data_IF_662860067113
#
_entry.id   IF_662860067113
#
_cell.length_a   1.000
_cell.length_b   1.000
_cell.length_c   1.000
_cell.angle_alpha   90.00
_cell.angle_beta   90.00
_cell.angle_gamma   90.00
#
_symmetry.space_group_name_H-M   'P 1'
#
loop_
_entity.id
_entity.type
_entity.pdbx_description
1 polymer ?
#
# COMPACT_ATOMS: atom_id res chain seq x y z
N UNK A 1 -1.03 11.75 -3.11
CA UNK A 1 -0.22 11.53 -1.48
C UNK A 1 0.51 10.59 -1.55
N UNK A 2 0.97 9.71 -2.45
CA UNK A 2 2.55 8.62 -1.92
C UNK A 2 3.68 9.40 -1.44
N UNK A 3 4.12 10.58 -2.68
CA UNK A 3 5.16 11.02 -2.45
C UNK A 3 5.34 11.85 -0.79
N UNK A 4 4.11 12.43 -0.43
CA UNK A 4 3.69 13.35 0.90
C UNK A 4 3.98 12.56 2.03
N UNK A 5 3.31 11.39 1.93
CA UNK A 5 3.21 10.25 3.05
C UNK A 5 4.76 9.77 2.79
N UNK A 6 5.66 9.50 2.13
CA UNK A 6 7.26 9.14 1.96
C UNK A 6 7.29 10.04 2.55
N UNK A 7 7.74 11.43 2.51
CA UNK A 7 8.33 12.34 3.17
C UNK A 7 8.04 12.62 4.51
N UNK A 8 6.84 12.70 4.71
CA UNK A 8 6.26 12.75 5.97
C UNK A 8 6.92 11.06 6.83
N UNK A 9 6.92 9.95 6.28
CA UNK A 9 7.76 9.24 7.38
C UNK A 9 9.07 9.00 6.95
N UNK A 10 10.11 9.41 6.39
CA UNK A 10 11.20 10.01 6.51
C UNK A 10 11.67 10.95 6.92
N UNK A 11 10.66 11.98 7.97
CA UNK A 11 11.40 13.30 8.70
C UNK A 11 10.01 13.00 9.81
N UNK A 12 9.13 14.24 10.11
CA UNK A 12 8.40 14.45 11.22
C UNK A 12 7.50 12.79 11.60
N UNK A 13 7.58 12.00 10.94
CA UNK A 13 6.48 11.12 10.78
C UNK A 13 7.76 9.27 11.58
N UNK A 14 8.96 10.03 11.59
CA UNK A 14 10.06 8.50 11.41
C UNK A 14 10.15 7.34 12.70
N UNK A 15 9.75 8.28 13.70
CA UNK A 15 9.52 7.60 14.93
C UNK A 15 7.76 7.01 15.17
N UNK A 16 7.38 7.34 13.94
CA UNK A 16 5.79 5.84 14.16
C UNK A 16 6.26 5.34 13.38
N UNK A 17 5.48 3.76 14.04
CA UNK A 17 5.47 2.30 14.08
C UNK A 17 4.78 2.48 12.60
N UNK A 18 5.44 1.34 11.42
CA UNK A 18 4.68 1.01 10.58
C UNK A 18 2.87 0.45 10.76
N UNK A 19 2.60 -0.33 11.85
CA UNK A 19 0.90 -0.65 11.91
C UNK A 19 0.57 1.01 12.77
N UNK A 20 0.75 1.77 13.05
CA UNK A 20 0.32 2.66 13.35
C UNK A 20 0.06 3.44 11.90
N UNK A 21 0.75 3.90 11.15
CA UNK A 21 1.20 4.40 9.83
C UNK A 21 -0.49 3.93 9.08
N UNK A 22 -0.35 2.37 8.90
CA UNK A 22 -1.42 1.59 8.24
C UNK A 22 -2.65 1.92 8.69
N UNK A 23 -2.83 1.78 10.23
CA UNK A 23 -3.96 1.68 10.95
C UNK A 23 -4.72 3.02 10.61
N UNK A 24 -4.21 3.63 10.91
CA UNK A 24 -4.51 5.65 10.74
C UNK A 24 -4.90 5.88 9.40
N UNK A 25 -4.33 5.35 8.14
CA UNK A 25 -4.37 5.48 6.97
C UNK A 25 -5.87 4.95 6.64
N UNK A 26 -6.07 3.49 7.27
CA UNK A 26 -7.19 2.68 6.98
C UNK A 26 -8.20 3.30 6.89
N UNK A 27 -8.57 3.52 9.12
CA UNK A 27 -9.63 4.00 9.24
C UNK A 27 -10.00 5.18 9.77
N UNK A 28 -9.15 6.03 9.90
CA UNK A 28 -9.16 7.82 9.96
C UNK A 28 -8.84 8.95 9.03
N UNK A 29 -8.94 8.17 7.39
CA UNK A 29 -8.32 8.93 6.27
C UNK A 29 -10.19 8.75 5.56
N UNK A 30 -10.66 9.60 4.86
CA UNK A 30 -11.47 9.42 4.27
C UNK A 30 -11.37 8.50 2.65
N UNK A 31 -11.84 7.56 2.58
CA UNK A 31 -11.81 6.56 1.50
C UNK A 31 -12.21 6.87 0.08
N UNK A 32 -11.01 7.47 -0.74
CA UNK A 32 -11.06 7.67 -1.87
C UNK A 32 -11.22 6.37 -2.87
N UNK A 33 -11.94 6.77 -3.92
CA UNK A 33 -12.77 5.91 -5.12
C UNK A 33 -11.47 5.06 -5.31
N UNK A 34 -10.18 5.78 -5.96
CA UNK A 34 -9.16 5.21 -6.54
C UNK A 34 -7.70 5.59 -5.14
N UNK A 35 -7.48 4.14 -4.98
CA UNK A 35 -6.44 3.56 -3.89
C UNK A 35 -5.64 3.01 -4.29
N UNK A 36 -4.13 2.90 -3.70
CA UNK A 36 -2.91 1.85 -3.59
C UNK A 36 -2.39 1.62 -3.11
N UNK A 37 -1.88 0.58 -2.99
CA UNK A 37 -0.99 -0.30 -1.54
C UNK A 37 -0.32 -0.70 -1.47
N UNK A 38 0.65 -0.28 -0.74
CA UNK A 38 2.42 -0.80 -0.44
C UNK A 38 2.60 -1.79 0.24
N UNK A 39 3.09 -3.01 0.50
CA UNK A 39 3.50 -4.35 1.31
C UNK A 39 4.74 -4.13 1.95
N UNK A 40 5.39 -3.67 3.11
CA UNK A 40 6.48 -3.52 3.54
C UNK A 40 6.64 -4.38 4.88
N UNK A 41 7.70 -4.42 5.25
CA UNK A 41 8.35 -5.64 6.16
C UNK A 41 9.32 -4.07 7.45
N UNK A 42 9.28 -3.13 7.15
CA UNK A 42 9.59 -2.04 7.52
C UNK A 42 9.56 -0.88 6.94
N UNK A 43 9.81 0.46 7.72
CA UNK A 43 9.45 1.80 6.92
C UNK A 43 10.48 2.08 5.42
N UNK A 44 11.77 1.70 5.70
CA UNK A 44 12.58 2.07 4.77
C UNK A 44 12.14 1.22 3.23
N UNK A 45 11.61 0.32 3.66
CA UNK A 45 10.98 -0.50 2.21
C UNK A 45 9.37 0.53 1.83
N UNK A 46 8.85 0.55 2.93
CA UNK A 46 7.21 1.07 2.76
C UNK A 46 8.14 2.87 2.21
N UNK A 47 8.89 3.47 2.67
CA UNK A 47 8.97 4.88 2.16
C UNK A 47 9.86 4.44 0.21
N UNK A 48 10.25 3.54 0.29
CA UNK A 48 10.71 2.98 -1.20
C UNK A 48 9.72 2.83 -1.91
N UNK A 49 9.00 1.82 -1.16
CA UNK A 49 7.57 1.46 -2.25
C UNK A 49 6.51 2.87 -2.57
N UNK A 50 6.42 3.83 -1.48
CA UNK A 50 6.00 4.89 -1.80
C UNK A 50 6.46 6.10 -2.56
N UNK A 51 7.86 6.10 -2.76
CA UNK A 51 8.56 6.97 -3.96
C UNK A 51 7.87 6.15 -5.76
N UNK A 52 8.25 4.96 -5.14
CA UNK A 52 8.11 4.36 -6.65
C UNK A 52 6.88 4.12 -6.85
N UNK A 53 5.86 4.07 -6.17
CA UNK A 53 4.38 4.41 -6.17
C UNK A 53 3.90 6.08 -7.31
N UNK A 54 4.93 6.84 -6.39
CA UNK A 54 4.66 8.32 -6.54
C UNK A 54 5.33 8.95 -7.83
N UNK A 55 5.89 7.61 -8.37
CA UNK A 55 6.79 7.75 -9.97
C UNK A 55 6.16 7.11 -11.04
N UNK A 56 4.98 6.32 -10.55
CA UNK A 56 4.58 5.31 -11.59
C UNK A 56 5.37 4.24 -11.99
N UNK A 57 6.03 4.41 -11.08
CA UNK A 57 7.30 2.87 -11.04
C UNK A 57 6.80 1.50 -10.64
N UNK A 58 6.68 0.24 -11.08
CA UNK A 58 5.98 -0.95 -10.81
C UNK A 58 7.34 -1.11 -9.77
N UNK A 59 7.15 -1.94 -8.44
CA UNK A 59 8.25 -2.45 -7.14
C UNK A 59 7.58 -3.34 -6.82
N UNK A 60 8.24 -4.25 -5.89
CA UNK A 60 7.67 -5.38 -5.22
C UNK A 60 7.16 -4.80 -3.81
N UNK A 61 5.94 -5.50 -3.25
CA UNK A 61 5.29 -5.24 -2.62
C UNK A 61 4.42 -3.56 -2.75
N UNK A 62 4.43 -3.21 -4.08
CA UNK A 62 3.55 -2.13 -4.67
C UNK A 62 2.60 -2.45 -5.71
N UNK A 63 1.27 -1.84 -5.23
CA UNK A 63 -0.13 -2.79 -5.95
C UNK A 63 -0.65 -1.01 -6.58
N UNK A 64 -0.18 -0.85 -7.34
CA UNK A 64 -0.83 0.65 -7.91
C UNK A 64 -2.44 0.63 -8.30
N UNK A 65 -3.06 2.08 -8.23
CA UNK A 65 -4.49 2.00 -8.33
C UNK A 65 -4.88 1.61 -9.49
N UNK A 66 -6.36 0.48 -9.17
CA UNK A 66 -6.70 -0.03 -10.38
C UNK A 66 -7.20 1.07 -11.78
N UNK A 67 -7.15 0.88 -12.60
CA UNK A 67 -7.44 2.01 -13.99
C UNK A 67 -9.23 1.10 -13.78
N UNK A 68 -9.97 0.00 -13.59
CA UNK A 68 -11.53 0.07 -13.25
C UNK A 68 -11.53 -0.63 -11.89
N UNK A 69 -12.85 -0.28 -11.28
CA UNK A 69 -13.42 -0.54 -10.19
C UNK A 69 -13.80 -2.03 -10.37
N UNK A 70 -13.41 -3.52 -9.65
CA UNK A 70 -13.46 -4.62 -10.06
C UNK A 70 -15.31 -4.84 -10.16
N UNK A 71 -16.08 -5.91 -10.92
CA UNK A 71 -17.45 -5.86 -10.75
C UNK A 71 -17.23 -6.89 -9.33
N UNK A 72 -18.46 -6.69 -8.87
CA UNK A 72 -18.89 -7.79 -7.37
C UNK A 72 -19.35 -9.27 -8.08
N UNK A 73 -18.93 -9.85 -6.95
CA UNK A 73 -18.66 -11.22 -7.03
C UNK A 73 -17.25 -12.00 -6.66
N UNK A 74 -16.62 -11.72 -6.05
CA UNK A 74 -15.39 -12.37 -5.17
C UNK A 74 -15.45 -13.83 -5.14
N UNK A 75 -14.74 -14.43 -6.61
CA UNK A 75 -15.02 -16.19 -6.24
C UNK A 75 -13.47 -16.47 -5.24
N UNK A 76 -13.48 -17.64 -4.51
CA UNK A 76 -12.87 -18.14 -3.53
C UNK A 76 -12.58 -19.56 -4.42
N UNK A 77 -10.67 -19.47 -4.77
CA UNK A 77 -10.27 -20.52 -5.36
C UNK A 77 -9.74 -21.43 -4.54
N UNK A 78 -9.61 -22.75 -4.66
CA UNK A 78 -9.19 -23.62 -3.45
C UNK A 78 -8.10 -24.40 -3.82
N UNK A 79 -6.76 -24.17 -3.38
CA UNK A 79 -5.76 -24.58 -4.57
C UNK A 79 -5.89 -26.45 -3.98
N UNK A 80 -4.92 -27.12 -4.64
CA UNK A 80 -5.00 -28.87 -4.40
C UNK A 80 -3.36 -29.01 -3.93
N UNK A 81 -3.03 -30.37 -3.64
CA UNK A 81 -2.08 -30.73 -3.01
C UNK A 81 -1.57 -30.41 -4.11
N UNK A 82 0.35 -29.88 -3.54
CA UNK A 82 1.45 -29.57 -4.07
C UNK A 82 1.22 -27.93 -4.29
N UNK A 83 0.59 -26.89 -3.77
CA UNK A 83 0.64 -26.14 -3.77
C UNK A 83 1.09 -24.78 -2.49
N UNK A 84 2.27 -25.62 -1.74
CA UNK A 84 3.20 -25.30 -0.76
C UNK A 84 4.24 -24.96 -1.11
#
# INVERSE_FOLDING_TARGET
QAAALAEWMAGPGADTSLPEVAHTLNHHRSQHARFATVVARDPAHAIAGLQALAAGQSASGVVAAAAETPKPGTVFVYSGQGSQ
#
